data_IF_655598400831
#
_entry.id   IF_655598400831
#
_cell.length_a   1.000
_cell.length_b   1.000
_cell.length_c   1.000
_cell.angle_alpha   90.00
_cell.angle_beta   90.00
_cell.angle_gamma   90.00
#
_symmetry.space_group_name_H-M   'P 1'
#
loop_
_entity.id
_entity.type
_entity.pdbx_description
1 polymer ?
#
# COMPACT_ATOMS: atom_id res chain seq x y z
N UNK A 1 25.21 23.41 -3.77
CA UNK A 1 24.26 24.16 -4.83
C UNK A 1 23.92 24.09 -6.11
N UNK A 2 24.81 23.38 -6.68
CA UNK A 2 25.43 22.58 -8.01
C UNK A 2 24.01 21.56 -8.25
N UNK A 3 24.17 20.66 -7.02
CA UNK A 3 23.07 19.31 -7.43
C UNK A 3 21.72 19.93 -6.78
N UNK A 4 21.38 21.33 -6.10
CA UNK A 4 20.10 21.38 -6.67
C UNK A 4 19.37 22.58 -7.54
N UNK A 5 20.66 22.91 -8.39
CA UNK A 5 20.41 23.64 -10.12
C UNK A 5 19.66 22.43 -10.85
N UNK A 6 20.71 21.06 -10.82
CA UNK A 6 20.32 20.30 -11.87
C UNK A 6 19.18 19.36 -11.50
N UNK A 7 18.47 19.80 -10.13
CA UNK A 7 17.08 18.81 -9.92
C UNK A 7 16.08 19.47 -10.09
N UNK A 8 16.20 21.41 -10.53
CA UNK A 8 15.20 22.09 -11.04
C UNK A 8 14.37 21.95 -12.32
N UNK A 9 14.76 21.55 -13.28
CA UNK A 9 14.33 20.81 -14.72
C UNK A 9 13.10 19.72 -14.00
N UNK A 10 13.57 18.65 -13.26
CA UNK A 10 12.96 17.34 -13.18
C UNK A 10 11.79 17.98 -12.35
N UNK A 11 11.93 18.86 -11.16
CA UNK A 11 10.80 19.55 -10.24
C UNK A 11 9.91 20.05 -11.08
N UNK A 12 10.23 21.02 -12.04
CA UNK A 12 8.82 21.56 -13.06
C UNK A 12 8.33 20.45 -13.86
N UNK A 13 9.25 19.78 -14.46
CA UNK A 13 8.63 18.84 -15.62
C UNK A 13 7.43 18.06 -14.42
N UNK A 14 7.92 17.74 -13.59
CA UNK A 14 7.03 17.14 -12.34
C UNK A 14 5.78 17.53 -11.74
N UNK A 15 5.56 18.83 -11.42
CA UNK A 15 5.28 19.54 -10.38
C UNK A 15 3.47 19.72 -11.17
N UNK A 16 2.51 19.09 -10.04
CA UNK A 16 0.90 18.73 -10.28
C UNK A 16 0.86 17.69 -10.36
N UNK A 17 1.82 16.50 -10.76
CA UNK A 17 1.41 15.04 -11.13
C UNK A 17 1.26 14.48 -10.17
N UNK A 18 1.06 13.24 -10.64
CA UNK A 18 0.33 12.60 -9.70
C UNK A 18 1.49 11.09 -9.63
N UNK A 19 2.28 10.56 -8.89
CA UNK A 19 3.30 9.61 -8.50
C UNK A 19 2.59 8.57 -7.88
N UNK A 20 2.59 7.35 -8.26
CA UNK A 20 2.62 6.33 -7.35
C UNK A 20 3.58 5.64 -6.69
N UNK A 21 4.50 5.75 -5.41
CA UNK A 21 5.08 4.83 -5.16
C UNK A 21 4.93 3.78 -4.19
N UNK A 22 5.34 2.41 -4.80
CA UNK A 22 5.05 1.01 -4.30
C UNK A 22 6.16 1.02 -2.97
N UNK A 23 5.63 0.44 -1.94
CA UNK A 23 6.43 0.10 -1.18
C UNK A 23 6.46 -0.86 -0.50
N UNK A 24 7.65 -1.84 -0.09
CA UNK A 24 7.11 -3.12 0.11
C UNK A 24 8.49 -3.71 0.04
N UNK A 25 8.54 -5.02 0.45
CA UNK A 25 9.92 -6.04 0.59
C UNK A 25 10.80 -6.09 1.72
N UNK A 26 12.12 -6.00 1.21
CA UNK A 26 13.30 -5.42 2.18
C UNK A 26 13.20 -4.40 2.65
N UNK A 27 13.11 -2.85 2.10
CA UNK A 27 12.60 -1.81 2.57
C UNK A 27 11.58 -1.70 3.75
N UNK A 28 10.86 -2.37 4.01
CA UNK A 28 9.70 -2.18 5.70
C UNK A 28 10.65 -3.08 6.58
N UNK A 29 11.59 -3.39 6.41
CA UNK A 29 12.44 -4.43 7.45
C UNK A 29 13.32 -3.44 8.09
N UNK A 30 13.92 -2.72 7.50
CA UNK A 30 14.90 -2.06 7.88
C UNK A 30 14.40 -0.57 8.07
N UNK A 31 14.18 -0.18 9.51
CA UNK A 31 13.84 1.22 9.60
C UNK A 31 14.41 2.24 9.27
N UNK A 32 15.67 2.35 9.25
CA UNK A 32 16.53 3.77 8.49
C UNK A 32 15.85 3.81 7.08
N UNK A 33 15.61 2.56 6.39
CA UNK A 33 15.50 2.40 5.19
C UNK A 33 13.74 2.82 4.55
N UNK A 34 12.82 2.76 5.98
CA UNK A 34 11.61 2.77 5.85
C UNK A 34 11.44 4.43 6.25
N UNK A 35 12.50 4.91 7.38
CA UNK A 35 12.34 6.78 7.67
C UNK A 35 12.64 7.51 6.14
N UNK A 36 13.88 6.54 5.31
CA UNK A 36 14.27 7.66 4.23
C UNK A 36 13.12 7.41 3.32
N UNK A 37 12.70 6.11 2.87
CA UNK A 37 11.61 6.48 1.96
C UNK A 37 10.47 7.08 2.36
N UNK A 38 9.93 7.32 3.18
CA UNK A 38 8.84 8.43 3.86
C UNK A 38 9.32 9.68 3.50
N UNK A 39 10.28 10.27 3.70
CA UNK A 39 11.28 11.43 3.97
C UNK A 39 11.12 12.04 2.53
N UNK A 40 11.46 10.66 1.63
CA UNK A 40 11.77 11.39 -0.04
C UNK A 40 10.54 11.32 -0.48
N UNK A 41 9.21 10.77 -0.16
CA UNK A 41 7.86 10.76 -0.47
C UNK A 41 7.22 12.16 0.10
N UNK A 42 7.84 12.54 1.43
CA UNK A 42 7.48 14.13 2.06
C UNK A 42 7.43 15.19 1.24
N UNK A 43 8.89 14.50 0.59
CA UNK A 43 9.74 16.24 -0.39
C UNK A 43 8.53 15.74 -1.61
N UNK A 44 8.74 14.78 -2.42
CA UNK A 44 7.61 14.92 -3.52
C UNK A 44 7.01 15.71 -3.30
N UNK A 45 6.07 15.52 -2.04
CA UNK A 45 5.05 16.27 -1.63
C UNK A 45 4.85 17.94 -1.90
N UNK A 46 6.62 18.00 -1.16
CA UNK A 46 6.88 19.36 -0.59
C UNK A 46 7.08 20.01 -2.28
N UNK A 47 7.63 19.50 -2.95
CA UNK A 47 8.14 20.61 -4.09
C UNK A 47 7.13 20.06 -5.02
N UNK A 48 5.48 20.38 -4.99
CA UNK A 48 4.47 20.61 -5.73
C UNK A 48 3.98 18.92 -6.37
N UNK A 49 4.73 17.98 -5.75
CA UNK A 49 4.07 16.94 -6.99
C UNK A 49 2.73 16.02 -5.78
N UNK A 50 1.90 15.28 -6.70
CA UNK A 50 0.81 14.22 -5.48
C UNK A 50 1.25 13.14 -5.45
N UNK A 51 2.18 12.70 -4.56
CA UNK A 51 2.25 11.57 -4.27
C UNK A 51 1.43 10.75 -3.83
N UNK A 52 1.38 9.33 -4.25
CA UNK A 52 0.01 8.42 -3.43
C UNK A 52 1.25 7.33 -2.97
N UNK A 53 1.13 6.85 -1.54
CA UNK A 53 1.65 5.31 -1.50
C UNK A 53 1.20 4.26 -1.68
N UNK A 54 1.43 2.95 -2.04
CA UNK A 54 0.85 1.92 -2.08
C UNK A 54 1.92 0.91 -1.37
N UNK A 55 1.63 0.37 0.00
CA UNK A 55 2.33 -0.66 0.18
C UNK A 55 1.71 -2.12 0.54
N UNK A 56 3.16 -3.08 0.88
CA UNK A 56 2.57 -4.38 0.98
C UNK A 56 2.91 -4.52 2.65
N UNK A 57 3.10 -5.86 3.13
CA UNK A 57 2.99 -6.36 4.73
C UNK A 57 3.74 -7.80 4.62
N UNK A 58 3.83 -8.13 3.69
CA UNK A 58 3.55 -10.42 3.90
C UNK A 58 4.65 -10.42 4.24
N UNK A 59 5.77 -9.91 5.19
CA UNK A 59 6.77 -10.35 6.39
C UNK A 59 5.91 -9.96 7.65
N UNK A 60 5.26 -9.24 7.92
CA UNK A 60 4.71 -8.65 9.11
C UNK A 60 3.42 -9.48 8.89
N UNK A 61 2.88 -9.98 8.19
CA UNK A 61 1.51 -10.94 8.44
C UNK A 61 1.84 -12.17 8.63
N UNK A 62 3.19 -12.65 7.68
CA UNK A 62 3.93 -14.22 8.19
C UNK A 62 4.38 -13.97 10.00
N UNK A 63 4.27 -13.48 10.03
CA UNK A 63 5.13 -12.63 11.77
C UNK A 63 4.13 -13.02 12.37
N UNK A 64 2.99 -12.78 12.13
CA UNK A 64 1.87 -12.51 13.37
C UNK A 64 0.53 -13.51 13.20
N UNK A 65 0.67 -14.65 11.97
CA UNK A 65 -0.03 -15.68 11.39
C UNK A 65 1.12 -16.92 12.69
N UNK A 66 2.75 -16.68 12.19
CA UNK A 66 3.36 -17.25 13.26
C UNK A 66 2.90 -17.01 15.00
N UNK A 67 2.74 -15.74 15.38
CA UNK A 67 2.60 -16.09 16.68
C UNK A 67 1.04 -16.03 16.97
N UNK A 68 0.42 -16.12 16.19
CA UNK A 68 -1.13 -16.69 16.26
C UNK A 68 -1.19 -18.32 16.28
N UNK A 69 0.14 -19.21 16.29
CA UNK A 69 0.14 -20.55 16.42
C UNK A 69 0.04 -21.06 14.77
N UNK A 70 0.19 -20.39 13.68
CA UNK A 70 -0.49 -20.85 12.64
C UNK A 70 0.69 -20.83 11.86
N UNK A 71 1.08 -21.64 10.70
CA UNK A 71 2.32 -21.37 9.78
C UNK A 71 1.72 -21.13 8.62
N UNK A 72 2.49 -19.88 8.17
CA UNK A 72 2.31 -19.22 6.86
C UNK A 72 2.82 -20.48 5.65
N UNK A 73 1.67 -20.76 4.92
CA UNK A 73 1.80 -21.26 3.66
C UNK A 73 1.95 -20.24 2.26
N UNK A 74 2.80 -20.64 1.18
CA UNK A 74 2.66 -20.26 0.02
C UNK A 74 2.53 -20.97 -1.27
N UNK A 75 2.22 -20.88 -2.20
CA UNK A 75 2.20 -21.75 -3.76
C UNK A 75 2.29 -20.72 -4.76
N UNK A 76 3.50 -21.41 -5.30
CA UNK A 76 3.68 -20.16 -6.25
C UNK A 76 4.22 -18.66 -5.98
N UNK A 77 4.63 -18.36 -4.46
CA UNK A 77 4.81 -17.42 -4.25
C UNK A 77 3.69 -16.47 -3.67
N UNK A 78 2.46 -16.83 -4.03
CA UNK A 78 1.49 -16.36 -3.27
C UNK A 78 0.92 -16.89 -2.08
N UNK A 79 0.85 -16.28 -1.10
CA UNK A 79 0.21 -16.67 0.29
C UNK A 79 -1.59 -17.27 0.35
N UNK A 80 -1.19 -18.33 0.31
CA UNK A 80 -1.94 -19.33 0.79
C UNK A 80 -2.92 -18.85 2.09
N UNK A 81 -4.03 -18.52 1.51
CA UNK A 81 -4.82 -17.12 2.54
C UNK A 81 -6.41 -18.18 2.94
N UNK A 82 -6.47 -19.13 3.93
CA UNK A 82 -7.73 -19.33 4.63
C UNK A 82 -8.33 -17.86 5.18
N UNK A 83 -9.19 -18.05 5.90
CA UNK A 83 -10.46 -17.12 6.70
C UNK A 83 -9.91 -16.36 7.73
N UNK A 84 -9.05 -17.38 9.02
CA UNK A 84 -8.53 -16.93 9.85
C UNK A 84 -7.18 -16.51 9.29
N UNK A 85 -6.28 -16.21 8.44
CA UNK A 85 -4.88 -16.13 7.83
C UNK A 85 -5.53 -14.95 7.52
N UNK A 86 -7.00 -14.56 6.37
CA UNK A 86 -7.21 -13.03 6.04
C UNK A 86 -7.45 -12.27 7.11
N UNK A 87 -8.13 -12.64 8.43
CA UNK A 87 -8.39 -12.12 9.46
C UNK A 87 -7.12 -10.95 10.02
N UNK A 88 -6.06 -11.84 10.37
CA UNK A 88 -4.48 -10.90 10.47
C UNK A 88 -4.24 -10.46 9.67
N UNK A 89 -4.24 -10.82 8.61
CA UNK A 89 -3.64 -10.33 6.71
C UNK A 89 -4.22 -8.88 7.26
N UNK A 90 -5.60 -8.68 7.23
CA UNK A 90 -6.32 -7.37 7.31
C UNK A 90 -5.70 -6.50 8.29
N UNK A 91 -6.27 -6.91 9.87
CA UNK A 91 -5.10 -6.41 11.20
C UNK A 91 -3.97 -5.72 10.88
N UNK A 92 -3.25 -7.03 10.52
CA UNK A 92 -2.00 -6.62 9.96
C UNK A 92 -1.61 -5.51 9.42
N UNK A 93 -2.49 -5.29 8.02
CA UNK A 93 -2.09 -4.20 7.22
C UNK A 93 -2.73 -2.95 7.31
N UNK A 94 -3.64 -2.88 7.82
CA UNK A 94 -4.15 -1.60 8.37
C UNK A 94 -3.50 -1.36 9.79
N UNK A 95 -2.99 -1.72 10.61
CA UNK A 95 -1.24 -1.85 11.43
C UNK A 95 -0.37 -1.29 10.59
N UNK A 96 0.38 -1.38 9.98
CA UNK A 96 1.54 -1.08 9.25
C UNK A 96 0.87 0.01 8.28
N UNK A 97 -0.67 0.31 7.33
CA UNK A 97 -0.73 1.43 6.81
C UNK A 97 -0.84 2.47 8.10
N UNK A 98 -1.73 2.44 8.95
CA UNK A 98 -1.70 3.14 9.88
C UNK A 98 -0.12 4.18 10.83
N UNK A 99 1.00 3.21 10.72
CA UNK A 99 1.97 3.45 11.35
C UNK A 99 3.02 4.05 10.36
N UNK A 100 2.54 3.91 8.60
CA UNK A 100 2.99 5.08 7.53
C UNK A 100 2.32 6.10 7.44
N UNK A 101 1.19 6.42 8.23
CA UNK A 101 0.42 7.80 7.96
C UNK A 101 1.00 8.43 9.59
N UNK A 102 1.40 7.95 10.74
CA UNK A 102 2.02 8.86 11.54
C UNK A 102 3.39 9.46 11.50
N UNK A 103 4.60 8.34 10.48
CA UNK A 103 5.55 8.64 10.09
C UNK A 103 5.40 10.20 9.26
N UNK A 104 4.70 9.69 7.92
CA UNK A 104 4.25 11.04 7.34
C UNK A 104 4.03 11.82 7.66
N UNK A 105 3.49 12.20 8.66
CA UNK A 105 2.65 13.12 9.44
C UNK A 105 3.36 13.75 10.21
N UNK A 106 4.10 13.20 11.00
CA UNK A 106 5.97 13.63 11.57
C UNK A 106 6.83 14.32 10.72
N UNK A 107 6.45 14.39 9.49
CA UNK A 107 7.41 15.14 8.83
C UNK A 107 6.35 16.48 8.49
N UNK A 108 5.44 16.96 8.84
CA UNK A 108 4.65 17.80 8.61
C UNK A 108 3.61 17.59 7.52
N UNK A 109 3.58 16.41 6.80
CA UNK A 109 2.49 16.38 5.58
C UNK A 109 1.49 15.26 6.16
N UNK A 110 0.03 16.06 5.74
CA UNK A 110 -1.27 15.61 6.29
C UNK A 110 -0.92 14.25 5.36
N UNK A 111 -1.62 13.14 5.53
CA UNK A 111 -1.71 11.92 5.31
C UNK A 111 -2.82 10.60 5.75
N UNK A 112 -3.82 10.36 4.29
CA UNK A 112 -4.85 9.30 4.98
C UNK A 112 -4.74 7.97 4.72
N UNK A 113 -4.72 7.45 5.61
CA UNK A 113 -4.69 5.85 4.99
C UNK A 113 -5.99 4.92 5.15
N UNK A 114 -5.84 4.68 3.25
CA UNK A 114 -7.23 4.04 2.96
C UNK A 114 -6.97 2.66 2.66
N UNK A 115 -7.90 1.70 2.36
CA UNK A 115 -7.68 0.36 1.91
C UNK A 115 -8.28 0.73 0.54
N UNK A 116 -8.42 -0.68 -0.19
CA UNK A 116 -9.05 -0.66 -1.54
C UNK A 116 -10.21 -0.97 -1.70
N UNK A 117 -11.01 -1.05 -0.20
CA UNK A 117 -12.42 -1.01 0.72
C UNK A 117 -13.28 0.39 0.54
N UNK A 118 -12.24 1.13 0.69
CA UNK A 118 -12.75 2.49 0.87
C UNK A 118 -12.89 3.26 -0.66
N UNK A 119 -14.54 3.55 -0.31
CA UNK A 119 -15.13 4.16 -1.38
C UNK A 119 -14.76 3.57 -2.77
N UNK A 120 -14.79 2.52 -2.34
CA UNK A 120 -14.91 1.28 -3.36
C UNK A 120 -14.02 1.71 -4.50
N UNK A 121 -12.58 1.87 -3.99
CA UNK A 121 -11.74 1.87 -4.86
C UNK A 121 -10.99 0.83 -5.49
N UNK A 122 -10.90 -0.53 -4.70
CA UNK A 122 -10.66 -1.56 -5.76
C UNK A 122 -11.55 -2.74 -5.83
N UNK A 123 -11.76 -2.93 -6.87
CA UNK A 123 -12.98 -4.09 -7.08
C UNK A 123 -12.19 -5.46 -7.41
N UNK A 124 -11.85 -6.43 -6.86
CA UNK A 124 -10.96 -7.66 -7.12
C UNK A 124 -11.93 -8.86 -7.40
N UNK A 125 -11.31 -9.94 -8.02
CA UNK A 125 -12.01 -11.16 -8.26
C UNK A 125 -10.67 -12.31 -7.95
N UNK A 126 -11.71 -13.08 -7.61
CA UNK A 126 -10.59 -14.61 -6.70
C UNK A 126 -9.70 -15.12 -7.95
N UNK A 127 -8.11 -14.95 -7.36
CA UNK A 127 -6.96 -15.31 -7.97
C UNK A 127 -6.90 -17.03 -7.95
N UNK A 128 -7.03 -17.71 -8.62
CA UNK A 128 -5.97 -18.94 -8.34
C UNK A 128 -4.59 -19.29 -8.68
N UNK A 129 -4.16 -20.01 -8.27
CA UNK A 129 -2.81 -20.50 -8.48
C UNK A 129 -3.01 -21.83 -9.48
N UNK A 130 -1.97 -22.15 -10.19
CA UNK A 130 -2.23 -22.90 -11.02
C UNK A 130 -3.19 -23.55 -11.23
N UNK A 131 -4.84 -23.24 -11.46
CA UNK A 131 -5.90 -23.47 -11.25
C UNK A 131 -6.42 -24.09 -9.41
N UNK A 132 -5.68 -24.24 -8.78
CA UNK A 132 -5.89 -24.14 -7.11
C UNK A 132 -6.56 -22.54 -6.47
N UNK A 133 -7.35 -23.68 -5.54
CA UNK A 133 -7.78 -21.94 -4.60
C UNK A 133 -7.11 -22.33 -3.91
N UNK A 134 -6.21 -20.73 -3.82
CA UNK A 134 -5.37 -20.50 -2.54
C UNK A 134 -6.32 -19.51 -1.16
N UNK A 135 -7.12 -19.74 -1.35
CA UNK A 135 -8.36 -18.88 -0.73
C UNK A 135 -8.56 -17.63 -1.03
N UNK A 136 -8.64 -16.57 0.30
CA UNK A 136 -9.01 -15.11 -0.06
C UNK A 136 -7.79 -14.22 -0.57
N UNK A 137 -7.50 -14.98 -1.54
CA UNK A 137 -6.48 -13.91 -2.61
C UNK A 137 -7.16 -13.45 -3.67
N UNK A 138 -6.48 -12.45 -4.02
CA UNK A 138 -7.60 -11.94 -5.41
C UNK A 138 -6.70 -10.93 -5.90
N UNK A 139 -7.00 -10.60 -7.22
CA UNK A 139 -6.49 -9.97 -8.41
C UNK A 139 -7.05 -8.48 -8.95
N UNK A 140 -6.81 -7.13 -9.02
CA UNK A 140 -7.66 -6.13 -9.42
C UNK A 140 -8.10 -6.62 -10.62
N UNK A 141 -9.56 -6.29 -10.65
CA UNK A 141 -10.40 -5.85 -11.79
C UNK A 141 -10.97 -4.73 -12.07
N UNK A 142 -11.29 -4.37 -11.12
CA UNK A 142 -11.74 -2.24 -11.52
C UNK A 142 -10.93 -1.80 -10.31
N UNK A 143 -10.91 0.05 -11.28
CA UNK A 143 -10.41 0.59 -10.15
C UNK A 143 -11.41 2.04 -9.99
N UNK A 144 -11.83 2.08 -9.07
CA UNK A 144 -12.56 3.49 -8.91
C UNK A 144 -12.00 4.61 -7.91
N UNK A 145 -10.78 5.63 -8.77
CA UNK A 145 -10.14 6.58 -8.67
C UNK A 145 -10.60 7.70 -8.04
N UNK A 146 -12.22 7.94 -7.86
CA UNK A 146 -12.50 8.55 -7.15
C UNK A 146 -11.90 9.18 -6.16
N UNK A 147 -12.32 8.58 -4.82
CA UNK A 147 -11.70 8.70 -3.37
C UNK A 147 -9.77 9.42 -3.45
N UNK A 148 -9.51 9.12 -4.39
CA UNK A 148 -7.58 9.26 -4.31
C UNK A 148 -7.60 10.92 -5.29
N UNK A 149 -8.92 10.82 -5.72
CA UNK A 149 -8.27 12.49 -6.57
C UNK A 149 -9.00 13.17 -5.73
N UNK A 150 -10.09 13.34 -4.51
CA UNK A 150 -10.76 14.34 -3.67
C UNK A 150 -9.91 14.08 -2.96
N UNK A 151 -8.76 13.24 -2.22
CA UNK A 151 -7.91 13.24 -1.14
C UNK A 151 -6.73 14.30 -1.99
N UNK A 152 -6.35 14.23 -2.81
CA UNK A 152 -5.13 14.40 -3.50
C UNK A 152 -5.28 16.37 -3.86
N UNK A 153 -6.84 16.47 -4.60
CA UNK A 153 -7.40 17.66 -4.56
C UNK A 153 -7.71 18.51 -3.13
N UNK A 154 -7.80 17.77 -2.07
CA UNK A 154 -7.36 18.47 -1.00
C UNK A 154 -6.34 18.64 -0.30
N UNK A 155 -5.53 18.21 -0.98
CA UNK A 155 -3.56 18.34 -0.10
C UNK A 155 -3.57 17.21 0.39
N UNK A 156 -4.38 16.31 0.21
CA UNK A 156 -3.69 14.78 1.50
C UNK A 156 -2.56 14.03 0.58
N UNK A 157 -2.04 13.45 1.33
CA UNK A 157 -1.18 12.23 1.12
C UNK A 157 -1.51 10.66 1.19
N UNK A 158 -2.41 10.10 0.20
CA UNK A 158 -3.20 9.23 0.10
C UNK A 158 -1.94 7.78 0.81
N UNK A 159 -2.22 6.88 1.31
CA UNK A 159 -1.53 5.72 1.78
C UNK A 159 -2.42 5.00 1.61
N UNK A 160 -2.69 3.36 0.87
CA UNK A 160 -3.32 2.53 0.35
C UNK A 160 -2.77 1.40 0.93
N UNK A 161 -4.08 0.29 1.52
CA UNK A 161 -3.39 -0.83 2.46
C UNK A 161 -4.07 -2.33 0.86
N UNK A 162 -3.25 -3.60 0.64
CA UNK A 162 -3.45 -4.28 -0.64
C UNK A 162 -4.69 -5.03 -0.12
N UNK A 163 -5.60 -4.69 0.02
CA UNK A 163 -6.66 -5.18 0.42
C UNK A 163 -7.73 -4.64 -0.79
N UNK A 164 -9.01 -5.20 -1.24
CA UNK A 164 -10.14 -5.07 -1.88
C UNK A 164 -11.25 -5.60 -1.57
N UNK A 165 -12.67 -5.84 -1.98
CA UNK A 165 -13.38 -6.29 -1.87
C UNK A 165 -14.02 -7.04 -3.59
N UNK A 166 -14.23 -8.42 -3.71
CA UNK A 166 -15.27 -8.99 -4.66
C UNK A 166 -16.81 -8.68 -4.49
N UNK A 167 -17.04 -9.12 -5.56
CA UNK A 167 -18.60 -9.22 -5.92
C UNK A 167 -19.44 -9.35 -4.83
N UNK A 168 -19.44 -10.51 -3.64
CA UNK A 168 -19.74 -10.72 -2.73
C UNK A 168 -19.40 -9.84 -1.55
N UNK A 169 -18.98 -8.72 -1.58
CA UNK A 169 -18.05 -7.95 -0.47
C UNK A 169 -17.10 -8.81 0.34
N UNK A 170 -16.59 -9.91 -0.01
CA UNK A 170 -15.57 -10.33 0.49
C UNK A 170 -14.03 -9.59 0.27
N UNK A 171 -13.65 -9.88 1.62
CA UNK A 171 -12.26 -9.33 1.75
C UNK A 171 -11.11 -9.83 0.88
N UNK A 172 -10.42 -9.67 0.10
CA UNK A 172 -9.41 -10.23 -0.57
C UNK A 172 -8.01 -9.45 -0.23
N UNK A 173 -6.95 -10.31 -0.23
CA UNK A 173 -5.39 -9.77 -0.52
C UNK A 173 -5.22 -9.64 -1.72
N UNK A 174 -4.60 -8.77 -2.40
CA UNK A 174 -4.20 -8.88 -3.52
C UNK A 174 -2.57 -8.50 -3.42
N UNK A 175 -1.65 -9.22 -4.27
CA UNK A 175 -0.65 -8.79 -4.42
C UNK A 175 -0.39 -7.76 -5.69
N UNK A 176 0.48 -6.29 -5.00
CA UNK A 176 0.83 -5.81 -6.30
C UNK A 176 1.88 -6.51 -6.95
N UNK A 177 1.83 -6.34 -8.47
CA UNK A 177 2.88 -6.68 -9.27
C UNK A 177 4.39 -6.33 -9.05
#
# INVERSE_FOLDING_TARGET
IRDRIEAMPYIKKFQGKTVVVKYGGSAMLDENLKYNVIKDVAMLKLVGMKPVIVHGGGKEISKWVAKAGMEPEFINGLRKTDAPTMEIAEMVLNRVNKSLVSMVQELGVQAVGISGKDGGLLKVEKKLSDGQDIGYVGEVKEVNPKILYDLLEKDFLPIICPIGLDDNYDCLLYTSP
#
